data_IF_680032212138
#
_entry.id   IF_680032212138
#
_cell.length_a   1.000
_cell.length_b   1.000
_cell.length_c   1.000
_cell.angle_alpha   90.00
_cell.angle_beta   90.00
_cell.angle_gamma   90.00
#
_symmetry.space_group_name_H-M   'P 1'
#
loop_
_entity.id
_entity.type
_entity.pdbx_description
1 polymer ?
#
# COMPACT_ATOMS: atom_id res chain seq x y z
N UNK A 1 -13.37 5.83 -18.56
CA UNK A 1 -12.37 6.94 -18.70
C UNK A 1 -13.79 8.41 -19.32
N UNK A 2 -14.57 7.66 -20.14
CA UNK A 2 -15.61 8.43 -20.79
C UNK A 2 -16.90 9.08 -19.83
N UNK A 3 -17.02 8.44 -18.64
CA UNK A 3 -17.88 8.76 -17.65
C UNK A 3 -17.07 9.81 -16.96
N UNK A 4 -16.03 9.49 -16.32
CA UNK A 4 -15.33 10.44 -15.49
C UNK A 4 -14.64 11.32 -15.79
N UNK A 5 -14.38 11.79 -17.24
CA UNK A 5 -12.96 12.69 -17.83
C UNK A 5 -13.55 14.28 -17.52
N UNK A 6 -15.02 13.99 -17.08
CA UNK A 6 -15.61 15.82 -17.23
C UNK A 6 -15.17 15.67 -15.57
N UNK A 7 -14.94 15.27 -14.67
CA UNK A 7 -14.13 15.64 -13.53
C UNK A 7 -12.85 16.56 -13.02
N UNK A 8 -13.36 17.68 -12.88
CA UNK A 8 -12.30 18.46 -12.77
C UNK A 8 -10.65 17.93 -11.60
N UNK A 9 -11.38 16.76 -10.73
CA UNK A 9 -10.27 16.35 -9.45
C UNK A 9 -9.54 15.34 -10.42
N UNK A 10 -9.45 15.02 -11.81
CA UNK A 10 -8.51 13.77 -12.04
C UNK A 10 -7.94 14.41 -12.63
N UNK A 11 -6.44 14.27 -11.77
CA UNK A 11 -4.96 14.48 -12.50
C UNK A 11 -4.61 13.53 -12.99
N UNK A 12 -4.42 12.56 -12.88
CA UNK A 12 -3.82 11.60 -14.30
C UNK A 12 -4.60 10.14 -13.86
N UNK A 13 -4.46 9.57 -14.97
CA UNK A 13 -5.20 8.13 -15.30
C UNK A 13 -3.79 6.86 -14.92
N UNK A 14 -4.18 6.02 -13.85
CA UNK A 14 -3.04 5.45 -13.49
C UNK A 14 -3.83 3.73 -14.55
N UNK A 15 -2.88 2.76 -15.13
CA UNK A 15 -3.26 1.48 -15.65
C UNK A 15 -3.10 0.49 -14.85
N UNK A 16 -2.31 0.53 -13.65
CA UNK A 16 -2.45 -0.74 -12.51
C UNK A 16 -1.94 -0.36 -11.45
N UNK A 17 -1.95 -1.10 -10.34
CA UNK A 17 -1.55 -0.92 -9.20
C UNK A 17 -0.32 -2.15 -8.86
N UNK A 18 1.27 -1.86 -8.58
CA UNK A 18 2.38 -2.46 -8.57
C UNK A 18 2.34 -3.85 -9.52
N UNK A 19 1.42 -3.80 -10.74
CA UNK A 19 2.10 -4.89 -11.41
C UNK A 19 3.56 -4.80 -12.24
N UNK A 20 4.31 -3.64 -12.44
CA UNK A 20 5.52 -3.58 -13.16
C UNK A 20 6.34 -3.76 -11.75
N UNK A 21 6.17 -3.42 -10.37
CA UNK A 21 7.24 -3.72 -9.49
C UNK A 21 7.07 -5.58 -8.83
N UNK A 22 6.10 -6.32 -8.99
CA UNK A 22 5.66 -7.48 -9.36
C UNK A 22 6.17 -8.27 -10.10
N UNK A 23 6.57 -7.50 -11.68
CA UNK A 23 6.90 -8.33 -12.52
C UNK A 23 8.38 -8.36 -12.67
N UNK A 24 8.60 -7.20 -12.07
CA UNK A 24 10.11 -6.83 -12.31
C UNK A 24 11.13 -7.02 -10.79
N UNK A 25 10.48 -6.47 -10.02
CA UNK A 25 10.93 -6.49 -8.56
C UNK A 25 10.64 -7.79 -7.78
N UNK A 26 9.40 -8.62 -7.86
CA UNK A 26 9.29 -9.99 -7.00
C UNK A 26 9.22 -10.74 -7.68
N UNK A 27 9.60 -11.12 -8.70
CA UNK A 27 10.28 -12.21 -9.59
C UNK A 27 8.58 -12.98 -10.23
N UNK A 28 7.84 -12.05 -10.81
CA UNK A 28 7.20 -12.59 -11.09
C UNK A 28 7.25 -12.92 -12.65
N UNK A 29 8.26 -12.41 -12.69
CA UNK A 29 8.53 -12.68 -14.48
C UNK A 29 9.36 -13.90 -14.76
N UNK A 30 9.73 -14.66 -13.92
CA UNK A 30 9.93 -16.34 -13.67
C UNK A 30 9.34 -17.22 -13.35
N UNK A 31 8.22 -16.89 -12.53
CA UNK A 31 7.08 -17.70 -11.57
C UNK A 31 7.11 -18.83 -12.41
N UNK A 32 6.73 -18.74 -13.46
CA UNK A 32 6.31 -19.77 -14.02
C UNK A 32 6.92 -20.87 -14.96
N UNK A 33 8.45 -20.11 -15.33
CA UNK A 33 9.10 -20.65 -16.09
C UNK A 33 10.32 -21.55 -14.60
N UNK A 34 9.86 -21.16 -13.39
CA UNK A 34 10.40 -22.34 -11.95
C UNK A 34 9.36 -23.47 -11.34
N UNK A 35 8.38 -23.62 -12.40
CA UNK A 35 7.23 -24.59 -12.79
C UNK A 35 7.10 -25.22 -13.61
N UNK A 36 8.23 -24.80 -14.56
CA UNK A 36 8.07 -25.81 -16.13
C UNK A 36 7.33 -25.42 -17.07
N UNK A 37 7.03 -23.88 -16.86
CA UNK A 37 5.96 -23.87 -17.97
C UNK A 37 6.22 -21.97 -18.59
N UNK A 38 8.05 -21.84 -19.17
CA UNK A 38 8.07 -20.58 -19.16
C UNK A 38 7.78 -19.47 -20.77
N UNK A 39 6.99 -20.66 -20.67
CA UNK A 39 5.90 -20.38 -22.35
C UNK A 39 4.41 -18.59 -21.89
N UNK A 40 3.96 -19.20 -20.52
CA UNK A 40 3.60 -18.61 -19.46
C UNK A 40 3.70 -16.91 -19.23
N UNK A 41 5.17 -17.28 -18.92
CA UNK A 41 5.87 -15.94 -18.20
C UNK A 41 6.06 -14.77 -19.60
N UNK A 42 6.54 -15.53 -20.65
CA UNK A 42 6.46 -14.67 -21.43
C UNK A 42 4.74 -14.00 -21.97
N UNK A 43 3.94 -14.85 -22.36
CA UNK A 43 2.55 -14.33 -22.74
C UNK A 43 2.03 -13.18 -21.79
N UNK A 44 1.85 -13.54 -20.94
CA UNK A 44 1.72 -12.50 -19.16
C UNK A 44 2.31 -11.39 -19.21
N UNK A 45 3.85 -11.15 -20.00
CA UNK A 45 4.91 -9.94 -20.03
C UNK A 45 4.43 -9.53 -21.05
N UNK A 46 3.82 -10.05 -22.29
CA UNK A 46 3.31 -8.98 -23.48
C UNK A 46 2.06 -9.23 -23.38
N UNK A 47 1.29 -9.34 -22.31
CA UNK A 47 0.03 -9.11 -22.64
C UNK A 47 -0.19 -7.63 -21.49
N UNK A 48 0.55 -7.77 -20.16
CA UNK A 48 1.51 -6.78 -19.25
C UNK A 48 1.73 -5.37 -20.29
N UNK A 49 2.46 -5.71 -21.35
CA UNK A 49 3.09 -4.41 -22.53
C UNK A 49 1.88 -4.02 -22.79
N UNK A 50 1.18 -4.96 -23.78
CA UNK A 50 -0.19 -4.47 -24.59
C UNK A 50 -1.21 -3.46 -23.57
N UNK A 51 -1.49 -4.38 -22.63
CA UNK A 51 -2.93 -3.56 -22.11
C UNK A 51 -2.23 -2.17 -21.41
N UNK A 52 -0.96 -2.44 -20.96
CA UNK A 52 -0.70 -1.57 -20.18
C UNK A 52 0.03 0.30 -20.67
N UNK A 53 0.52 -0.22 -21.62
CA UNK A 53 1.54 0.74 -22.56
C UNK A 53 0.99 1.09 -24.00
N UNK A 54 -0.14 0.31 -24.06
CA UNK A 54 -0.56 0.35 -26.12
C UNK A 54 -1.77 0.40 -25.76
N UNK A 55 -3.41 -0.35 -25.46
CA UNK A 55 -4.39 -0.39 -25.23
C UNK A 55 -5.04 1.26 -24.55
N UNK A 56 -4.30 1.35 -22.62
CA UNK A 56 -4.38 1.94 -21.78
C UNK A 56 -4.32 3.57 -22.32
N UNK A 57 -3.22 3.85 -22.43
CA UNK A 57 -2.95 5.18 -23.06
C UNK A 57 -3.31 5.10 -24.50
N UNK A 58 -3.76 4.80 -25.52
CA UNK A 58 -4.72 4.52 -26.77
C UNK A 58 -5.88 5.22 -26.33
N UNK A 59 -6.22 4.60 -25.28
CA UNK A 59 -7.88 5.08 -25.21
C UNK A 59 -7.66 6.04 -24.00
N UNK A 60 -7.08 6.63 -23.07
CA UNK A 60 -6.62 7.97 -22.78
C UNK A 60 -6.62 8.73 -23.29
N UNK A 61 -5.87 9.21 -24.79
CA UNK A 61 -5.54 9.60 -25.55
C UNK A 61 -6.89 10.21 -26.20
N UNK A 62 -7.62 8.93 -26.68
CA UNK A 62 -8.99 9.09 -27.45
C UNK A 62 -9.70 9.70 -26.38
N UNK A 63 -10.04 9.41 -25.20
CA UNK A 63 -11.36 9.69 -24.50
C UNK A 63 -10.86 11.24 -23.11
N UNK A 64 -10.00 11.07 -23.21
CA UNK A 64 -9.49 12.20 -22.18
C UNK A 64 -8.46 12.90 -22.46
N UNK A 65 -7.97 13.73 -23.73
CA UNK A 65 -6.85 14.47 -23.88
C UNK A 65 -6.59 15.10 -23.34
N UNK A 66 -5.38 15.43 -23.06
CA UNK A 66 -5.05 16.45 -22.11
C UNK A 66 -4.64 15.85 -20.61
N UNK A 67 -5.42 14.82 -20.06
CA UNK A 67 -4.76 14.27 -18.90
C UNK A 67 -3.80 13.31 -19.06
N UNK A 68 -3.12 13.25 -18.04
CA UNK A 68 -1.57 12.64 -18.17
C UNK A 68 -1.94 11.18 -17.63
N UNK A 69 -1.23 9.90 -18.73
CA UNK A 69 -1.66 8.54 -18.04
C UNK A 69 -0.11 8.26 -17.50
N UNK A 70 -0.12 7.05 -16.70
CA UNK A 70 0.86 6.48 -15.84
C UNK A 70 0.38 5.15 -16.15
N UNK A 71 1.59 4.12 -16.52
CA UNK A 71 0.88 2.70 -17.32
C UNK A 71 1.14 1.64 -15.84
N UNK A 72 1.97 2.03 -14.57
CA UNK A 72 1.70 1.72 -13.34
C UNK A 72 2.15 2.36 -12.10
N UNK A 73 1.68 2.19 -11.01
CA UNK A 73 1.58 2.65 -9.31
C UNK A 73 2.46 1.95 -8.40
N UNK A 74 3.82 1.72 -8.35
CA UNK A 74 4.40 2.80 -8.39
C UNK A 74 4.81 2.67 -9.88
N UNK A 75 5.84 4.01 -10.35
CA UNK A 75 5.80 4.06 -11.46
C UNK A 75 7.14 5.08 -11.93
N UNK A 76 8.00 5.47 -12.27
CA UNK A 76 9.15 5.88 -12.72
C UNK A 76 9.63 5.93 -14.11
N UNK A 77 10.21 6.89 -15.08
CA UNK A 77 10.75 6.88 -15.98
C UNK A 77 11.28 5.13 -16.64
N UNK A 78 12.01 4.35 -16.11
CA UNK A 78 12.75 3.18 -16.51
C UNK A 78 11.34 1.98 -16.00
N UNK A 79 11.03 1.29 -16.67
CA UNK A 79 10.56 -0.07 -16.20
C UNK A 79 11.48 -0.79 -15.32
N UNK A 80 10.43 -1.06 -14.55
CA UNK A 80 10.97 -2.31 -13.44
C UNK A 80 11.91 -1.35 -12.06
N UNK A 81 11.71 -0.09 -12.18
CA UNK A 81 12.70 0.59 -10.94
C UNK A 81 10.78 1.87 -10.88
N UNK A 82 11.09 2.20 -9.40
CA UNK A 82 10.29 2.73 -8.66
C UNK A 82 11.63 3.56 -8.36
N UNK A 83 11.86 4.77 -8.61
CA UNK A 83 12.92 5.47 -8.03
C UNK A 83 12.58 6.80 -7.33
N UNK A 84 12.36 6.86 -5.95
CA UNK A 84 12.60 8.06 -5.57
C UNK A 84 12.85 9.51 -5.93
N UNK A 85 13.41 9.36 -6.71
CA UNK A 85 13.96 10.96 -7.28
C UNK A 85 12.48 11.16 -8.45
N UNK A 86 11.60 10.53 -9.02
CA UNK A 86 10.77 10.49 -9.96
C UNK A 86 9.74 9.68 -10.08
N UNK A 87 8.59 10.29 -10.17
CA UNK A 87 7.27 9.50 -10.74
C UNK A 87 6.77 9.53 -8.86
N UNK A 88 6.06 8.18 -8.59
CA UNK A 88 5.53 8.03 -7.56
C UNK A 88 6.54 6.59 -6.64
N UNK A 89 6.24 6.44 -5.46
CA UNK A 89 6.69 5.76 -4.59
C UNK A 89 5.65 4.95 -3.45
N UNK A 90 5.54 3.64 -3.64
CA UNK A 90 5.04 3.12 -2.56
C UNK A 90 5.98 2.42 -1.25
N UNK A 91 6.10 3.13 -0.18
CA UNK A 91 6.71 2.96 0.85
C UNK A 91 5.97 1.91 2.24
N UNK A 92 5.91 0.65 1.64
CA UNK A 92 6.13 -0.33 2.67
C UNK A 92 7.17 -1.00 3.82
N UNK A 93 8.32 -0.11 3.73
CA UNK A 93 9.49 -0.53 4.49
C UNK A 93 8.99 -0.54 6.13
N UNK A 94 8.75 0.68 6.53
CA UNK A 94 8.06 0.38 7.92
C UNK A 94 7.28 -0.82 8.35
N UNK A 95 5.81 -1.09 7.61
CA UNK A 95 5.00 -1.64 7.77
C UNK A 95 5.46 -3.14 7.33
N UNK A 96 6.11 -3.41 6.15
CA UNK A 96 6.36 -4.74 6.16
C UNK A 96 7.62 -5.37 6.44
N UNK A 97 8.61 -4.72 6.76
CA UNK A 97 10.01 -5.12 6.88
C UNK A 97 9.85 -4.52 8.73
N UNK A 98 9.21 -4.11 9.02
CA UNK A 98 9.54 -3.75 10.49
C UNK A 98 10.22 -2.50 10.55
N UNK A 99 10.88 -2.03 9.75
CA UNK A 99 11.61 -0.77 10.10
C UNK A 99 10.79 0.50 11.11
N UNK A 100 11.77 1.15 12.29
CA UNK A 100 11.26 2.23 12.78
C UNK A 100 10.32 3.14 12.24
N UNK A 101 9.23 3.55 12.70
CA UNK A 101 8.43 5.01 12.33
C UNK A 101 9.19 5.90 12.22
N UNK A 102 10.16 6.53 12.62
CA UNK A 102 11.38 7.09 12.42
C UNK A 102 11.78 7.03 10.85
N UNK A 103 11.83 6.46 9.92
CA UNK A 103 12.16 5.97 8.67
C UNK A 103 11.70 6.87 7.72
N UNK A 104 10.58 7.25 8.35
CA UNK A 104 9.41 8.04 7.24
C UNK A 104 10.27 9.54 7.44
N UNK A 105 10.44 9.60 8.34
CA UNK A 105 11.60 10.99 8.25
C UNK A 105 13.04 11.14 7.72
N UNK A 106 13.22 9.91 7.29
CA UNK A 106 14.39 10.16 7.08
C UNK A 106 14.56 9.15 5.32
N UNK A 107 12.88 9.21 4.80
CA UNK A 107 12.69 8.76 3.40
C UNK A 107 12.39 9.65 2.42
N UNK A 108 13.10 10.12 1.39
CA UNK A 108 12.72 11.42 0.54
C UNK A 108 12.30 10.95 -0.72
N UNK A 109 10.96 10.91 -1.43
CA UNK A 109 10.01 10.91 -2.75
C UNK A 109 9.55 12.16 -3.38
N UNK A 110 9.24 12.21 -4.56
CA UNK A 110 8.88 13.01 -5.30
C UNK A 110 7.21 12.97 -4.99
N UNK A 111 7.01 11.89 -4.71
CA UNK A 111 5.36 11.69 -4.35
C UNK A 111 5.32 10.38 -3.54
N UNK A 112 4.43 10.37 -2.90
CA UNK A 112 4.59 9.23 -2.26
C UNK A 112 2.82 8.51 -2.48
N UNK A 113 2.73 7.61 -3.10
CA UNK A 113 1.02 7.24 -3.77
C UNK A 113 0.56 6.12 -2.55
N UNK A 114 1.21 5.51 -1.79
CA UNK A 114 1.36 4.13 -0.86
C UNK A 114 2.24 4.32 0.46
N UNK A 115 1.80 4.17 1.19
CA UNK A 115 2.35 3.60 2.56
C UNK A 115 1.77 3.68 4.02
N UNK A 116 1.41 3.05 4.94
CA UNK A 116 0.47 2.46 5.85
C UNK A 116 0.56 1.92 6.80
N UNK A 117 0.02 1.52 7.94
CA UNK A 117 0.08 0.96 9.25
C UNK A 117 -1.25 0.98 9.35
N UNK A 118 -1.30 -0.74 9.96
CA UNK A 118 -2.51 -1.28 10.50
C UNK A 118 -3.31 -1.19 11.48
N UNK A 119 -4.25 -0.83 11.89
CA UNK A 119 -5.04 -1.11 13.36
C UNK A 119 -5.71 -2.02 13.41
N UNK A 120 -6.55 -2.38 14.62
CA UNK A 120 -7.55 -3.05 14.36
C UNK A 120 -8.66 -2.07 14.83
N UNK A 121 -10.26 -2.43 14.23
CA UNK A 121 -11.64 -2.10 14.64
C UNK A 121 -11.53 -1.36 16.02
N UNK A 122 -12.43 -0.49 16.13
CA UNK A 122 -12.65 -0.40 17.67
C UNK A 122 -13.12 -1.19 18.49
N UNK A 123 -12.95 -1.39 19.71
CA UNK A 123 -13.82 -2.73 20.58
C UNK A 123 -14.92 -2.44 20.13
N UNK A 124 -16.22 -1.80 20.71
CA UNK A 124 -17.84 -1.44 19.68
C UNK A 124 -17.91 -2.35 18.51
N UNK A 125 -17.02 -2.30 17.23
CA UNK A 125 -17.03 -3.18 15.83
C UNK A 125 -16.47 -4.32 16.19
N UNK A 126 -15.34 -4.65 17.02
CA UNK A 126 -15.02 -5.94 17.39
C UNK A 126 -15.99 -6.74 18.06
N UNK A 127 -16.63 -6.39 19.13
CA UNK A 127 -17.65 -7.26 19.94
C UNK A 127 -18.97 -7.62 18.83
N UNK A 128 -18.90 -7.30 17.44
CA UNK A 128 -19.91 -7.50 16.29
C UNK A 128 -19.64 -8.91 16.00
N UNK A 129 -17.93 -8.94 15.92
CA UNK A 129 -17.30 -10.57 15.28
C UNK A 129 -16.82 -10.97 16.23
N UNK A 130 -16.70 -10.62 17.27
CA UNK A 130 -15.33 -11.91 18.39
C UNK A 130 -16.42 -10.97 19.54
N UNK A 131 -17.72 -11.30 19.92
CA UNK A 131 -19.03 -11.22 21.16
C UNK A 131 -18.20 -11.92 21.99
N UNK A 132 -17.54 -12.82 22.58
CA UNK A 132 -17.25 -14.07 22.64
C UNK A 132 -15.66 -13.62 23.99
N UNK A 133 -15.24 -13.88 24.57
CA UNK A 133 -14.11 -13.46 25.57
C UNK A 133 -13.12 -14.48 24.79
N UNK A 134 -13.33 -15.67 24.98
CA UNK A 134 -12.51 -16.56 24.39
C UNK A 134 -11.94 -16.00 23.01
N UNK A 135 -12.44 -15.16 22.21
CA UNK A 135 -11.96 -14.93 20.92
C UNK A 135 -10.83 -13.78 21.31
N UNK A 136 -11.02 -12.80 22.24
CA UNK A 136 -10.09 -11.75 22.44
C UNK A 136 -9.04 -11.97 22.82
N UNK A 137 -8.35 -12.40 21.37
CA UNK A 137 -6.52 -12.54 21.49
C UNK A 137 -6.47 -12.46 19.80
N UNK A 138 -5.52 -11.51 19.63
CA UNK A 138 -5.08 -10.75 17.86
C UNK A 138 -4.68 -12.31 17.49
N UNK A 139 -4.35 -13.21 17.58
CA UNK A 139 -3.94 -14.63 17.53
C UNK A 139 -5.18 -15.75 16.65
N UNK A 140 -6.39 -15.38 17.92
CA UNK A 140 -7.98 -16.11 17.65
C UNK A 140 -8.27 -15.60 16.31
N UNK A 141 -8.81 -17.65 15.63
CA UNK A 141 -9.39 -17.81 14.41
C UNK A 141 -10.19 -16.39 13.86
N UNK A 142 -11.11 -16.33 14.71
CA UNK A 142 -11.68 -15.58 14.36
C UNK A 142 -11.60 -13.31 13.81
N UNK A 143 -10.45 -13.14 15.42
CA UNK A 143 -9.60 -12.22 14.67
C UNK A 143 -8.64 -12.23 13.48
N UNK A 144 -8.01 -13.10 13.38
CA UNK A 144 -6.79 -13.41 12.11
C UNK A 144 -8.19 -13.41 10.91
N UNK A 145 -9.31 -13.94 11.27
CA UNK A 145 -10.33 -14.14 9.40
C UNK A 145 -10.85 -12.40 8.92
N UNK A 146 -10.34 -11.42 10.67
CA UNK A 146 -10.42 -10.11 9.83
C UNK A 146 -9.40 -9.32 9.85
N UNK A 147 -8.39 -10.04 9.17
CA UNK A 147 -7.65 -8.98 8.50
C UNK A 147 -7.33 -9.72 7.03
N UNK A 148 -6.57 -8.79 6.36
CA UNK A 148 -5.80 -8.80 5.02
C UNK A 148 -4.20 -9.44 4.96
N UNK A 149 -3.68 -9.04 6.16
CA UNK A 149 -2.02 -8.76 5.99
C UNK A 149 -1.36 -10.08 6.24
N UNK A 150 -2.00 -10.96 6.39
CA UNK A 150 -1.26 -12.08 6.02
C UNK A 150 -1.47 -12.60 7.85
N UNK A 151 0.04 -14.06 8.15
CA UNK A 151 -0.04 -14.06 9.99
C UNK A 151 0.72 -13.16 10.34
N UNK A 152 1.61 -12.25 9.28
CA UNK A 152 2.60 -11.48 10.76
C UNK A 152 1.29 -10.30 11.15
N UNK A 153 0.52 -9.78 9.87
CA UNK A 153 -0.18 -8.69 10.51
C UNK A 153 -0.68 -7.87 11.91
N UNK A 154 -1.24 -9.19 12.46
CA UNK A 154 -1.79 -9.04 13.71
C UNK A 154 -0.33 -8.54 14.71
N UNK A 155 0.78 -9.88 14.23
CA UNK A 155 1.79 -9.62 15.58
C UNK A 155 2.72 -8.43 14.98
N UNK A 156 2.41 -7.68 13.60
CA UNK A 156 3.08 -6.59 13.76
C UNK A 156 2.33 -5.72 14.46
N UNK A 157 1.68 -5.19 14.45
CA UNK A 157 1.32 -4.41 15.85
C UNK A 157 1.43 -4.49 16.64
N UNK A 158 1.55 -6.37 17.70
CA UNK A 158 2.12 -5.92 18.83
C UNK A 158 3.49 -5.61 18.67
N UNK A 159 3.91 -5.86 17.82
CA UNK A 159 5.59 -5.89 17.67
C UNK A 159 6.02 -4.06 18.59
N UNK A 160 5.41 -3.50 16.89
CA UNK A 160 5.52 -2.09 17.50
C UNK A 160 4.88 -1.62 18.98
N UNK A 161 3.53 -2.33 19.10
CA UNK A 161 3.43 -1.44 20.36
C UNK A 161 4.15 -1.53 21.60
N UNK A 162 4.83 -2.95 21.28
CA UNK A 162 6.10 -3.01 22.49
C UNK A 162 7.41 -2.29 22.19
N UNK A 163 7.96 -2.01 20.98
CA UNK A 163 8.89 -0.81 20.62
C UNK A 163 8.64 0.82 21.30
N UNK A 164 7.11 0.61 20.81
CA UNK A 164 6.75 2.33 21.00
C UNK A 164 6.50 3.01 22.22
N UNK A 165 5.61 1.39 23.32
CA UNK A 165 4.59 2.03 24.16
C UNK A 165 4.72 0.99 25.35
N UNK A 166 4.14 1.19 26.31
CA UNK A 166 4.29 0.44 27.35
C UNK A 166 2.94 -0.70 27.08
N UNK A 167 3.35 -2.01 27.87
CA UNK A 167 2.37 -2.85 27.41
C UNK A 167 0.48 -3.22 27.38
N UNK A 168 0.20 -3.38 26.88
CA UNK A 168 -1.42 -3.01 27.31
C UNK A 168 -1.76 -4.30 28.53
N UNK A 169 -2.78 -3.41 28.82
CA UNK A 169 -3.34 -3.97 30.58
C UNK A 169 -4.13 -5.51 30.06
N UNK A 170 -4.92 -4.87 29.23
CA UNK A 170 -5.82 -5.84 28.42
C UNK A 170 -6.29 -6.14 27.13
N UNK A 171 -7.04 -6.56 26.70
CA UNK A 171 -7.66 -6.71 25.41
C UNK A 171 -7.87 -5.82 24.52
N UNK A 172 -9.27 -4.68 25.18
CA UNK A 172 -9.79 -3.46 25.04
C UNK A 172 -8.58 -2.01 24.92
N UNK A 173 -7.79 -2.33 26.10
CA UNK A 173 -6.59 -1.33 25.78
C UNK A 173 -5.87 -1.86 25.05
N UNK A 174 -5.41 -2.73 24.44
CA UNK A 174 -4.27 -2.87 22.92
C UNK A 174 -5.37 -2.63 21.78
N UNK A 175 -6.57 -3.08 21.78
CA UNK A 175 -7.22 -2.24 21.02
C UNK A 175 -7.10 -0.87 20.41
N UNK A 176 -7.38 0.03 21.50
CA UNK A 176 -7.24 1.21 21.65
C UNK A 176 -5.32 2.09 21.13
N UNK A 177 -4.84 1.05 22.10
CA UNK A 177 -3.23 1.34 21.55
C UNK A 177 -3.05 1.30 20.05
N UNK A 178 -3.54 0.26 19.66
CA UNK A 178 -3.15 0.32 18.00
C UNK A 178 -3.95 1.31 17.37
N UNK A 179 -4.94 2.02 18.05
CA UNK A 179 -5.58 3.20 17.27
C UNK A 179 -4.58 4.37 17.47
N UNK A 180 -4.08 4.20 18.53
CA UNK A 180 -2.58 5.67 18.69
C UNK A 180 -1.88 5.50 18.15
N UNK A 181 -1.05 4.37 18.17
CA UNK A 181 -0.23 3.52 17.29
C UNK A 181 0.15 4.10 15.56
N UNK A 182 -1.33 3.43 15.01
CA UNK A 182 -1.51 4.11 13.69
C UNK A 182 -0.95 5.24 13.48
N UNK A 183 -2.07 6.05 14.65
CA UNK A 183 -2.44 7.79 14.41
C UNK A 183 -1.32 8.51 14.28
N UNK A 184 -0.18 7.41 15.39
CA UNK A 184 1.11 8.71 15.09
C UNK A 184 2.18 7.97 13.79
N UNK A 185 2.13 7.02 13.79
CA UNK A 185 2.99 6.19 12.27
C UNK A 185 2.41 6.86 10.56
N UNK A 186 1.47 6.79 10.77
CA UNK A 186 0.60 8.15 9.67
C UNK A 186 0.91 9.47 9.94
N UNK A 187 0.83 10.11 10.82
CA UNK A 187 1.37 11.35 11.20
C UNK A 187 2.53 11.70 11.03
N UNK A 188 3.39 10.44 11.61
CA UNK A 188 5.02 11.03 11.39
C UNK A 188 5.36 10.97 10.29
N UNK A 189 4.32 10.15 9.37
CA UNK A 189 4.78 10.13 7.87
C UNK A 189 4.08 11.12 6.81
N UNK A 190 2.64 11.74 7.05
CA UNK A 190 2.17 13.13 6.64
C UNK A 190 3.58 13.98 6.65
N UNK A 191 3.92 14.55 8.05
CA UNK A 191 4.56 15.58 8.74
C UNK A 191 5.83 15.42 7.66
N UNK A 192 6.34 14.58 7.54
CA UNK A 192 7.71 13.82 6.96
C UNK A 192 7.59 14.50 5.44
N UNK A 193 6.42 14.09 4.93
CA UNK A 193 6.49 14.41 3.58
C UNK A 193 5.88 15.73 3.27
N UNK A 194 5.23 16.53 4.14
CA UNK A 194 5.21 17.94 3.98
C UNK A 194 5.73 18.66 4.15
N UNK A 195 7.17 18.55 5.39
CA UNK A 195 8.69 19.23 5.30
C UNK A 195 9.42 19.16 4.04
N UNK A 196 9.37 18.23 3.51
CA UNK A 196 10.04 18.17 2.01
C UNK A 196 9.48 18.57 0.85
N UNK A 197 8.33 19.45 1.30
CA UNK A 197 8.32 20.29 0.38
C UNK A 197 9.65 21.70 -0.10
N UNK A 198 9.87 21.69 -1.46
CA UNK A 198 9.09 21.40 -2.63
C UNK A 198 9.19 20.34 -3.35
N UNK A 199 10.39 19.44 -2.41
CA UNK A 199 10.65 17.90 -3.31
C UNK A 199 9.63 17.23 -3.51
N UNK A 200 9.32 17.13 -2.31
CA UNK A 200 7.84 15.98 -2.18
C UNK A 200 6.04 16.74 -2.19
N UNK A 201 5.27 16.52 -3.18
CA UNK A 201 4.53 17.34 -3.72
C UNK A 201 3.08 16.66 -3.63
N UNK A 202 3.17 15.20 -2.92
CA UNK A 202 1.98 14.17 -2.63
C UNK A 202 2.10 13.53 -1.30
N UNK A 203 0.97 13.29 -0.66
CA UNK A 203 1.10 11.73 0.48
C UNK A 203 -0.11 11.49 0.20
N UNK A 204 -0.58 10.02 -0.17
CA UNK A 204 -1.50 8.98 -0.32
C UNK A 204 -1.43 8.30 0.85
N UNK A 205 -2.03 8.09 1.69
CA UNK A 205 -2.13 7.17 2.72
C UNK A 205 -2.65 5.32 2.20
N UNK A 206 -1.97 4.60 1.87
CA UNK A 206 -3.02 2.98 2.11
C UNK A 206 -3.41 2.58 3.71
N UNK A 207 -5.19 2.24 3.75
CA UNK A 207 -6.31 2.68 3.60
C UNK A 207 -7.05 3.46 4.24
N UNK A 208 -7.59 4.24 3.40
CA UNK A 208 -8.89 4.89 4.48
C UNK A 208 -9.94 3.55 4.86
N UNK A 209 -10.55 3.24 3.93
CA UNK A 209 -11.60 2.30 4.00
C UNK A 209 -11.17 1.10 5.12
N UNK A 210 -11.92 0.35 5.25
CA UNK A 210 -11.69 -0.64 5.99
C UNK A 210 -12.29 -1.77 4.30
N UNK A 211 -12.00 -3.46 4.72
CA UNK A 211 -11.64 -4.27 3.60
C UNK A 211 -13.23 -4.96 3.92
#
# INVERSE_FOLDING_TARGET
IRRLRNHPSIAVWCGNNECNEAWFGWGWNTRYAEQGHPEWDRIIGDQLRRQYYEVLPEAVAACSPGTPYHPSSPWSRHEGTSENSEGDTHFWKVWHSRAPIADYNATRSRFFSEYGFQSFPEYASVLRFAPEERDWDIESEVMMAHQRGGDFANMRIRQYLEDEYWPARDFRTFLYMSHVLQGDAIKTAIEAHRRDKPYCWGSLFWQHNDC
#
